data_IF_058648652470
#
_entry.id   IF_058648652470
#
_cell.length_a   1.000
_cell.length_b   1.000
_cell.length_c   1.000
_cell.angle_alpha   90.00
_cell.angle_beta   90.00
_cell.angle_gamma   90.00
#
_symmetry.space_group_name_H-M   'P 1'
#
loop_
_entity.id
_entity.type
_entity.pdbx_description
1 polymer ?
#
# COMPACT_ATOMS: atom_id res chain seq x y z
N UNK A 1 -25.39 4.19 10.94
CA UNK A 1 -24.91 3.37 9.75
C UNK A 1 -25.89 2.54 8.45
N UNK A 2 -26.53 3.12 7.50
CA UNK A 2 -26.93 2.60 6.90
C UNK A 2 -26.66 1.11 5.93
N UNK A 3 -26.59 -0.54 6.18
CA UNK A 3 -26.33 -1.20 5.86
C UNK A 3 -26.28 -1.01 4.07
N UNK A 4 -25.44 -1.07 3.30
CA UNK A 4 -25.31 -1.24 1.99
C UNK A 4 -25.33 -2.32 1.29
N UNK A 5 -26.72 -2.32 0.32
CA UNK A 5 -26.91 -3.73 -0.42
C UNK A 5 -25.84 -4.55 -0.97
N UNK A 6 -25.28 -5.56 -0.93
CA UNK A 6 -24.37 -6.62 -1.48
C UNK A 6 -24.66 -7.71 -2.15
N UNK A 7 -26.87 -8.22 -1.71
CA UNK A 7 -26.85 -8.90 -1.94
C UNK A 7 -26.73 -10.46 -1.30
N UNK A 8 -25.98 -10.79 -2.64
CA UNK A 8 -25.36 -12.34 -2.58
C UNK A 8 -23.62 -12.20 -2.63
N UNK A 9 -23.18 -10.79 -2.91
CA UNK A 9 -21.84 -10.64 -3.03
C UNK A 9 -21.28 -10.10 -1.69
N UNK A 10 -19.73 -10.32 -1.73
CA UNK A 10 -19.18 -10.45 -0.79
C UNK A 10 -18.76 -8.96 -0.10
N UNK A 11 -18.98 -7.93 -0.86
CA UNK A 11 -18.59 -6.75 -0.61
C UNK A 11 -19.91 -5.87 -1.70
N UNK A 12 -20.20 -4.26 -1.59
CA UNK A 12 -21.37 -3.71 -2.06
C UNK A 12 -20.42 -3.43 -3.79
N UNK A 13 -19.24 -3.14 -3.44
CA UNK A 13 -18.44 -2.84 -4.43
C UNK A 13 -17.92 -3.77 -5.97
N UNK A 14 -18.18 -5.10 -5.44
CA UNK A 14 -18.24 -6.48 -6.64
C UNK A 14 -19.77 -6.22 -7.17
N UNK A 15 -21.06 -6.20 -5.90
CA UNK A 15 -21.80 -5.68 -6.28
C UNK A 15 -22.71 -4.71 -7.17
N UNK A 16 -21.74 -3.95 -6.90
CA UNK A 16 -22.40 -2.90 -7.81
C UNK A 16 -21.28 -2.85 -9.17
N UNK A 17 -20.32 -3.85 -9.61
CA UNK A 17 -19.73 -3.49 -10.69
C UNK A 17 -20.47 -5.20 -11.53
N UNK A 18 -20.75 -5.70 -10.68
CA UNK A 18 -21.59 -6.89 -11.20
C UNK A 18 -22.77 -6.15 -12.16
N UNK A 19 -23.49 -5.58 -11.38
CA UNK A 19 -24.85 -4.56 -11.89
C UNK A 19 -24.40 -3.61 -12.93
N UNK A 20 -23.02 -2.91 -12.81
CA UNK A 20 -22.62 -2.05 -13.60
C UNK A 20 -22.65 -2.58 -15.01
N UNK A 21 -21.78 -3.89 -15.14
CA UNK A 21 -21.86 -4.93 -16.26
C UNK A 21 -23.16 -5.12 -16.89
N UNK A 22 -24.13 -5.62 -16.16
CA UNK A 22 -25.42 -5.86 -16.43
C UNK A 22 -26.17 -4.76 -17.37
N UNK A 23 -26.16 -3.33 -16.21
CA UNK A 23 -26.33 -2.57 -16.99
C UNK A 23 -26.10 -2.21 -18.28
N UNK A 24 -24.66 -1.98 -18.32
CA UNK A 24 -23.94 -1.83 -19.60
C UNK A 24 -24.75 -3.18 -21.18
N UNK A 25 -24.66 -4.26 -20.32
CA UNK A 25 -24.90 -5.57 -21.23
C UNK A 25 -26.63 -5.37 -21.76
N UNK A 26 -27.31 -4.80 -21.00
CA UNK A 26 -29.13 -5.03 -21.04
C UNK A 26 -28.97 -3.34 -22.21
N UNK A 27 -28.42 -2.65 -22.61
CA UNK A 27 -28.00 -1.48 -23.06
C UNK A 27 -27.57 -1.95 -24.50
N UNK A 28 -26.13 -2.81 -24.52
CA UNK A 28 -25.76 -3.20 -25.80
C UNK A 28 -26.60 -4.22 -26.39
N UNK A 29 -27.65 -5.12 -25.44
CA UNK A 29 -28.56 -5.37 -26.56
C UNK A 29 -29.97 -4.66 -27.33
N UNK A 30 -30.47 -3.81 -26.05
CA UNK A 30 -30.93 -2.88 -27.08
C UNK A 30 -30.38 -2.26 -27.92
N UNK A 31 -29.40 -1.63 -28.36
CA UNK A 31 -29.02 -1.68 -29.37
C UNK A 31 -28.99 -2.03 -30.48
N UNK A 32 -28.33 -3.49 -30.37
CA UNK A 32 -28.82 -4.81 -31.14
C UNK A 32 -29.86 -4.47 -32.08
N UNK A 33 -30.91 -5.04 -31.01
CA UNK A 33 -32.47 -4.81 -31.30
C UNK A 33 -32.93 -3.61 -31.73
N UNK A 34 -32.42 -2.73 -31.52
CA UNK A 34 -33.28 -1.51 -32.05
C UNK A 34 -32.70 -1.35 -33.94
N UNK A 35 -31.45 -2.30 -34.31
CA UNK A 35 -31.13 -2.03 -35.87
C UNK A 35 -32.32 -3.36 -36.37
N UNK A 36 -33.04 -4.29 -35.73
CA UNK A 36 -34.04 -4.68 -36.22
C UNK A 36 -35.20 -4.44 -36.38
N UNK A 37 -36.07 -4.49 -37.61
CA UNK A 37 -36.78 -3.69 -38.18
C UNK A 37 -38.31 -3.50 -36.83
N UNK A 38 -38.77 -2.93 -37.17
CA UNK A 38 -40.29 -2.90 -36.05
C UNK A 38 -41.08 -4.17 -36.54
N UNK A 39 -41.37 -4.62 -35.30
CA UNK A 39 -42.18 -5.65 -34.95
C UNK A 39 -42.59 -5.95 -33.10
N UNK A 40 -43.75 -6.36 -32.72
CA UNK A 40 -44.05 -7.11 -32.01
C UNK A 40 -42.75 -7.57 -30.19
N UNK A 41 -41.75 -8.33 -31.42
CA UNK A 41 -40.67 -8.98 -30.63
C UNK A 41 -39.66 -8.10 -29.74
N UNK A 42 -39.60 -6.85 -30.99
CA UNK A 42 -38.64 -5.12 -30.67
C UNK A 42 -38.98 -4.87 -29.87
N UNK A 43 -40.48 -4.26 -29.98
CA UNK A 43 -41.43 -3.38 -28.40
C UNK A 43 -41.22 -4.36 -27.50
N UNK A 44 -41.40 -5.65 -27.02
CA UNK A 44 -41.52 -6.54 -26.07
C UNK A 44 -39.93 -6.61 -25.78
N UNK A 45 -39.34 -7.08 -26.73
CA UNK A 45 -37.98 -6.96 -25.40
C UNK A 45 -36.98 -5.51 -25.69
N UNK A 46 -37.86 -4.62 -26.05
CA UNK A 46 -37.58 -2.79 -25.12
C UNK A 46 -38.00 -2.92 -23.97
N UNK A 47 -39.36 -3.07 -23.59
CA UNK A 47 -40.27 -2.93 -22.40
C UNK A 47 -39.40 -3.95 -21.53
N UNK A 48 -39.04 -5.19 -21.68
CA UNK A 48 -38.42 -5.83 -20.63
C UNK A 48 -37.15 -5.47 -20.20
N UNK A 49 -36.02 -4.92 -21.68
CA UNK A 49 -35.10 -4.65 -21.30
C UNK A 49 -34.77 -3.24 -20.12
N UNK A 50 -36.19 -2.62 -20.82
CA UNK A 50 -36.18 -1.07 -19.93
C UNK A 50 -36.24 -1.16 -18.63
N UNK A 51 -37.08 -2.04 -18.13
CA UNK A 51 -37.61 -2.60 -16.87
C UNK A 51 -36.48 -3.13 -15.58
N UNK A 52 -35.88 -4.44 -16.90
CA UNK A 52 -34.54 -5.00 -16.36
C UNK A 52 -33.41 -3.84 -16.10
N UNK A 53 -32.81 -2.40 -16.98
CA UNK A 53 -32.05 -1.75 -16.44
C UNK A 53 -32.98 -0.76 -15.21
N UNK A 54 -34.22 -0.26 -15.28
CA UNK A 54 -34.65 0.30 -14.32
C UNK A 54 -34.38 -0.34 -12.52
N UNK A 55 -34.50 -1.67 -12.53
CA UNK A 55 -34.20 -2.56 -11.04
C UNK A 55 -32.68 -2.69 -10.86
N UNK A 56 -31.88 -2.96 -12.06
CA UNK A 56 -30.57 -2.68 -12.17
C UNK A 56 -29.80 -1.55 -11.67
N UNK A 57 -30.75 -0.19 -12.18
CA UNK A 57 -30.43 1.22 -11.85
C UNK A 57 -30.71 1.21 -10.10
N UNK A 58 -31.78 1.07 -9.56
CA UNK A 58 -32.02 0.69 -8.38
C UNK A 58 -31.37 0.09 -7.68
N UNK A 59 -31.06 -0.73 -7.83
CA UNK A 59 -29.95 -2.04 -7.08
C UNK A 59 -28.38 -1.61 -6.80
N UNK A 60 -27.78 -0.51 -8.17
CA UNK A 60 -26.63 -0.47 -8.13
C UNK A 60 -26.64 0.92 -7.17
N UNK A 61 -27.61 1.75 -7.12
CA UNK A 61 -27.97 3.01 -6.20
C UNK A 61 -27.92 2.66 -4.96
N UNK A 62 -28.81 1.48 -4.49
CA UNK A 62 -28.87 0.75 -3.31
C UNK A 62 -27.33 0.00 -2.82
N UNK A 63 -26.82 -0.02 -3.54
CA UNK A 63 -25.51 -0.70 -3.18
C UNK A 63 -24.23 1.05 -2.22
N UNK A 64 -24.46 1.74 -3.00
CA UNK A 64 -24.36 2.87 -2.89
C UNK A 64 -22.76 2.91 -3.13
N UNK A 65 -21.88 2.27 -4.11
CA UNK A 65 -21.17 2.48 -4.68
C UNK A 65 -20.67 3.37 -5.76
N UNK A 66 -19.97 4.57 -5.68
CA UNK A 66 -19.44 5.24 -6.39
C UNK A 66 -18.40 4.82 -7.70
N UNK A 67 -17.93 3.76 -7.22
CA UNK A 67 -17.08 3.11 -8.54
C UNK A 67 -17.73 2.49 -9.61
N UNK A 68 -18.76 1.67 -8.81
CA UNK A 68 -19.56 0.98 -9.41
C UNK A 68 -20.71 1.59 -10.63
N UNK A 69 -21.49 2.96 -10.09
CA UNK A 69 -22.08 3.99 -10.79
C UNK A 69 -20.68 4.76 -11.82
N UNK A 70 -19.77 5.20 -11.41
CA UNK A 70 -19.12 5.56 -12.29
C UNK A 70 -18.85 5.15 -13.57
N UNK A 71 -18.25 3.78 -13.35
CA UNK A 71 -17.81 2.66 -14.11
C UNK A 71 -19.32 2.18 -14.98
N UNK A 72 -20.04 2.38 -14.53
CA UNK A 72 -21.51 2.09 -15.20
C UNK A 72 -22.10 3.13 -16.22
N UNK A 73 -21.40 4.51 -15.73
CA UNK A 73 -21.30 5.61 -16.70
C UNK A 73 -20.43 5.44 -17.88
N UNK A 74 -19.21 5.41 -17.61
CA UNK A 74 -18.11 5.87 -18.34
C UNK A 74 -18.26 4.17 -19.42
N UNK A 75 -19.11 3.22 -19.55
CA UNK A 75 -19.39 2.30 -20.71
C UNK A 75 -20.59 2.79 -21.25
N UNK A 76 -21.47 3.30 -20.51
CA UNK A 76 -22.69 3.75 -21.27
C UNK A 76 -22.26 5.03 -22.07
N UNK A 77 -21.14 5.97 -21.69
CA UNK A 77 -21.11 6.70 -22.74
C UNK A 77 -19.98 6.45 -23.70
N UNK A 78 -19.53 5.68 -23.54
CA UNK A 78 -18.72 4.58 -24.85
C UNK A 78 -19.57 4.01 -25.66
N UNK A 79 -20.57 3.40 -25.03
CA UNK A 79 -22.22 3.31 -26.16
C UNK A 79 -22.82 4.22 -27.19
N UNK A 80 -22.67 5.11 -26.26
CA UNK A 80 -23.58 6.35 -26.18
C UNK A 80 -22.56 7.39 -27.82
N UNK A 81 -21.25 7.25 -27.63
CA UNK A 81 -20.44 8.11 -28.92
C UNK A 81 -20.09 6.71 -29.57
N UNK A 82 -20.43 5.51 -29.77
CA UNK A 82 -20.08 4.50 -30.26
C UNK A 82 -21.16 4.48 -31.60
N UNK A 83 -22.22 4.74 -31.64
CA UNK A 83 -22.96 4.90 -32.54
C UNK A 83 -24.03 6.14 -32.79
N UNK A 84 -24.19 6.94 -34.05
CA UNK A 84 -25.17 7.81 -33.90
C UNK A 84 -26.57 7.76 -33.71
N UNK A 85 -27.15 6.09 -33.88
CA UNK A 85 -28.17 5.92 -33.53
C UNK A 85 -28.37 5.11 -32.37
N UNK A 86 -27.25 5.19 -31.09
CA UNK A 86 -27.80 4.42 -29.82
C UNK A 86 -28.10 5.44 -28.93
N UNK A 87 -28.16 7.13 -29.03
CA UNK A 87 -28.48 7.65 -28.29
C UNK A 87 -30.05 7.49 -27.65
N UNK A 88 -30.84 7.27 -28.62
CA UNK A 88 -32.19 6.58 -28.18
C UNK A 88 -32.25 5.56 -27.40
N UNK A 89 -31.17 4.67 -27.28
CA UNK A 89 -31.06 3.41 -26.71
C UNK A 89 -30.74 3.89 -25.22
N UNK A 90 -29.56 4.27 -25.09
CA UNK A 90 -28.40 4.75 -24.16
C UNK A 90 -28.75 5.35 -23.57
N UNK A 91 -29.63 6.43 -23.67
CA UNK A 91 -29.74 7.90 -22.86
C UNK A 91 -30.84 7.54 -21.93
N UNK A 92 -31.90 6.55 -21.93
CA UNK A 92 -33.06 6.00 -20.90
C UNK A 92 -32.25 5.38 -20.00
N UNK A 93 -30.99 4.92 -20.26
CA UNK A 93 -30.24 3.84 -19.22
C UNK A 93 -29.71 4.81 -18.22
N UNK A 94 -28.54 5.59 -19.54
CA UNK A 94 -28.26 6.67 -18.44
C UNK A 94 -28.79 7.85 -17.20
N UNK A 95 -30.29 8.08 -17.90
CA UNK A 95 -31.18 9.22 -17.15
C UNK A 95 -31.73 7.99 -16.36
N UNK A 96 -32.07 6.75 -16.13
CA UNK A 96 -32.27 5.76 -14.86
C UNK A 96 -31.49 5.50 -14.27
N UNK A 97 -29.95 5.67 -14.67
CA UNK A 97 -28.92 5.61 -13.36
C UNK A 97 -28.60 6.99 -12.39
N UNK A 98 -28.40 7.73 -13.01
CA UNK A 98 -28.73 9.37 -12.65
C UNK A 98 -29.92 9.56 -11.67
N UNK A 99 -31.04 9.34 -12.10
CA UNK A 99 -32.45 9.73 -11.38
C UNK A 99 -32.21 8.51 -10.47
N UNK A 100 -31.57 7.18 -9.92
CA UNK A 100 -31.31 6.01 -9.04
C UNK A 100 -30.49 6.68 -8.04
N UNK A 101 -29.85 7.08 -8.44
CA UNK A 101 -28.69 8.16 -7.70
C UNK A 101 -29.13 9.13 -7.40
N UNK A 102 -29.94 10.07 -7.81
CA UNK A 102 -30.29 11.26 -7.17
C UNK A 102 -31.42 10.87 -6.21
N UNK A 103 -32.30 9.65 -6.53
CA UNK A 103 -33.50 10.41 -5.57
C UNK A 103 -33.78 8.83 -4.49
N UNK A 104 -32.19 8.31 -4.63
CA UNK A 104 -32.31 7.01 -3.01
C UNK A 104 -31.56 8.21 -2.37
N UNK A 105 -31.88 8.06 -1.28
CA UNK A 105 -31.32 8.70 0.33
C UNK A 105 -29.84 8.47 0.20
N UNK A 106 -29.83 7.75 0.67
CA UNK A 106 -28.32 6.84 0.68
C UNK A 106 -27.32 6.87 -0.38
N UNK A 107 -27.92 7.17 -1.62
CA UNK A 107 -26.66 7.40 -2.49
C UNK A 107 -26.33 8.84 -2.82
N UNK A 108 -27.38 10.06 -2.18
CA UNK A 108 -27.56 11.42 -2.18
C UNK A 108 -26.61 12.36 -0.84
N UNK A 109 -26.92 11.28 0.08
CA UNK A 109 -26.10 11.81 1.46
C UNK A 109 -24.04 11.00 1.49
N UNK A 110 -24.41 10.73 0.42
CA UNK A 110 -22.96 10.60 0.37
C UNK A 110 -22.36 11.51 -0.78
N UNK A 111 -23.27 11.81 -1.34
CA UNK A 111 -22.30 12.73 -1.99
C UNK A 111 -21.51 14.17 -1.11
N UNK A 112 -21.98 15.11 0.00
CA UNK A 112 -21.42 15.42 0.57
C UNK A 112 -20.17 15.12 1.21
N UNK A 113 -20.70 13.33 2.18
CA UNK A 113 -19.59 12.95 2.71
C UNK A 113 -18.34 12.51 2.45
N UNK A 114 -18.66 12.32 0.86
CA UNK A 114 -17.63 12.10 -0.09
C UNK A 114 -15.95 13.03 0.50
N UNK A 115 -16.49 14.22 0.56
CA UNK A 115 -15.38 15.21 0.92
C UNK A 115 -15.01 15.01 2.31
N UNK A 116 -15.27 14.56 2.94
CA UNK A 116 -14.78 13.71 4.66
C UNK A 116 -14.59 12.52 5.07
N UNK A 117 -14.60 11.75 3.70
CA UNK A 117 -14.12 10.35 3.99
C UNK A 117 -13.12 10.04 4.30
N UNK A 118 -12.62 9.62 5.33
CA UNK A 118 -11.72 9.12 6.10
C UNK A 118 -11.34 7.49 5.32
N UNK A 119 -11.85 6.82 4.82
CA UNK A 119 -11.85 5.63 3.54
C UNK A 119 -11.15 6.61 2.25
N UNK A 120 -11.31 7.38 2.02
CA UNK A 120 -10.56 8.11 1.00
C UNK A 120 -9.02 8.15 1.09
N UNK A 121 -8.93 8.83 2.88
CA UNK A 121 -7.59 9.34 2.75
C UNK A 121 -6.45 7.85 2.81
N UNK A 122 -7.59 6.64 3.65
CA UNK A 122 -6.50 5.24 3.40
C UNK A 122 -6.15 4.76 2.46
N UNK A 123 -7.23 4.42 0.91
CA UNK A 123 -7.40 4.47 -0.30
C UNK A 123 -6.13 5.65 -0.69
N UNK A 124 -5.62 7.00 -0.51
CA UNK A 124 -4.91 7.61 -1.03
C UNK A 124 -3.36 7.47 -0.70
N UNK A 125 -3.51 6.82 0.63
CA UNK A 125 -2.03 6.21 1.41
C UNK A 125 -2.02 5.26 0.91
N UNK A 126 -2.62 4.26 0.46
CA UNK A 126 -2.40 3.09 -0.05
C UNK A 126 -1.85 3.13 -1.63
N UNK A 127 -2.51 3.82 -2.19
CA UNK A 127 -2.00 4.36 -3.54
C UNK A 127 -0.55 5.02 -3.26
N UNK A 128 -0.50 5.88 -2.52
CA UNK A 128 1.12 6.58 -2.32
C UNK A 128 2.37 5.27 -1.68
N UNK A 129 1.45 4.38 -0.91
CA UNK A 129 2.64 3.00 -0.52
C UNK A 129 2.90 2.21 -1.73
N UNK A 130 1.49 1.85 -2.63
CA UNK A 130 2.03 1.04 -3.76
C UNK A 130 2.85 1.68 -4.95
N UNK A 131 2.90 3.06 -5.14
CA UNK A 131 3.59 3.74 -5.89
C UNK A 131 4.92 3.87 -5.43
N UNK A 132 5.31 4.54 -4.22
CA UNK A 132 6.85 4.39 -3.52
C UNK A 132 7.27 2.66 -4.01
N UNK A 133 6.77 1.78 -3.78
CA UNK A 133 6.96 0.50 -3.90
C UNK A 133 7.39 -0.01 -5.32
N UNK A 134 6.55 0.72 -6.01
CA UNK A 134 6.75 0.90 -7.64
C UNK A 134 8.34 1.48 -8.16
N UNK A 135 8.67 2.15 -7.11
CA UNK A 135 9.91 2.78 -7.41
C UNK A 135 11.28 2.15 -6.95
N UNK A 136 10.87 1.11 -6.32
CA UNK A 136 12.05 0.45 -5.62
C UNK A 136 12.02 -1.20 -6.40
N UNK A 137 10.80 -1.29 -6.87
CA UNK A 137 10.84 -2.67 -7.48
C UNK A 137 10.06 -2.44 -8.93
N UNK A 138 11.06 -1.44 -10.08
CA UNK A 138 9.93 -1.04 -10.98
C UNK A 138 10.35 -1.87 -12.18
N UNK A 139 11.60 -3.22 -12.14
CA UNK A 139 11.15 -3.66 -13.15
C UNK A 139 10.77 -5.40 -13.34
N UNK A 140 10.65 -5.95 -12.49
CA UNK A 140 10.51 -7.48 -11.77
C UNK A 140 8.64 -7.27 -10.78
N UNK A 141 8.72 -6.16 -10.08
CA UNK A 141 7.37 -5.72 -9.15
C UNK A 141 8.18 -6.92 -8.13
N UNK A 142 7.05 -7.28 -6.96
CA UNK A 142 7.30 -7.92 -5.94
C UNK A 142 6.76 -9.00 -5.75
N UNK A 143 5.81 -9.16 -6.91
CA UNK A 143 5.47 -10.45 -7.36
C UNK A 143 4.32 -10.74 -5.76
N UNK A 144 4.05 -12.24 -5.34
CA UNK A 144 3.11 -12.29 -4.97
C UNK A 144 3.40 -12.16 -3.31
N UNK A 145 4.46 -11.43 -2.85
CA UNK A 145 4.66 -10.47 -1.75
C UNK A 145 3.75 -9.29 -1.51
N UNK A 146 3.29 -8.75 -2.27
CA UNK A 146 2.64 -7.13 -2.28
C UNK A 146 2.21 -6.74 -1.17
N UNK A 147 0.86 -8.08 -0.47
CA UNK A 147 0.26 -7.76 0.33
C UNK A 147 1.39 -7.21 2.10
N UNK A 148 2.41 -8.39 2.20
CA UNK A 148 3.11 -8.45 3.55
C UNK A 148 4.04 -6.89 3.01
N UNK A 149 4.98 -7.02 1.94
CA UNK A 149 5.74 -6.12 1.82
C UNK A 149 5.33 -4.80 1.75
N UNK A 150 4.01 -4.53 1.71
CA UNK A 150 3.34 -3.05 1.13
C UNK A 150 2.86 -2.71 3.10
N UNK A 151 2.07 -3.82 3.72
CA UNK A 151 2.24 -3.50 5.32
C UNK A 151 3.33 -3.48 5.96
N UNK A 152 4.11 -4.00 5.61
CA UNK A 152 5.74 -4.41 6.55
C UNK A 152 5.99 -2.56 6.42
N UNK A 153 6.45 -2.06 5.22
CA UNK A 153 7.47 -1.39 5.13
C UNK A 153 6.64 0.14 4.24
N UNK A 154 5.85 0.20 3.88
CA UNK A 154 5.18 1.12 3.27
C UNK A 154 4.09 1.73 3.56
N UNK A 155 2.97 1.40 4.58
CA UNK A 155 1.87 1.57 4.65
C UNK A 155 2.23 2.19 6.27
N UNK A 156 1.73 3.26 6.65
CA UNK A 156 1.93 3.69 8.04
C UNK A 156 1.30 2.85 9.22
N UNK A 157 1.71 3.42 10.28
CA UNK A 157 0.95 2.25 11.55
C UNK A 157 0.04 2.37 11.54
N UNK A 158 -0.89 1.65 11.93
CA UNK A 158 -2.51 1.48 12.25
C UNK A 158 -2.60 1.29 10.57
N UNK A 159 -2.78 1.00 9.67
CA UNK A 159 -3.34 0.68 8.32
C UNK A 159 -2.87 -0.96 7.99
N UNK A 160 -2.01 -1.44 8.73
CA UNK A 160 -1.45 -2.77 8.74
C UNK A 160 -2.75 -4.00 9.25
N UNK A 161 -2.54 -5.21 8.44
CA UNK A 161 -4.22 -6.13 8.71
C UNK A 161 -5.25 -5.57 7.74
N UNK A 162 -5.33 -4.21 7.49
CA UNK A 162 -6.69 -3.99 6.65
C UNK A 162 -6.86 -3.94 4.95
N UNK A 163 -6.03 -4.42 4.15
CA UNK A 163 -5.63 -4.40 3.36
C UNK A 163 -4.88 -5.53 2.37
N UNK A 164 -5.35 -6.03 1.60
CA UNK A 164 -4.70 -7.39 0.61
C UNK A 164 -4.66 -7.33 -0.56
N UNK A 165 -5.05 -5.90 -0.95
CA UNK A 165 -4.59 -5.27 -2.38
C UNK A 165 -4.50 -3.61 -2.33
N UNK A 166 -3.47 -3.45 -3.21
CA UNK A 166 -3.77 -1.90 -3.42
C UNK A 166 -5.24 -0.80 -4.08
N UNK A 167 -6.11 -1.76 -3.53
CA UNK A 167 -7.55 -1.34 -4.05
C UNK A 167 -7.12 -0.39 -5.15
N UNK A 168 -6.50 -1.19 -6.43
CA UNK A 168 -7.04 -0.27 -7.87
C UNK A 168 -5.98 -1.73 -8.12
N UNK A 169 -6.73 -2.18 -9.24
CA UNK A 169 -5.88 -3.46 -10.66
C UNK A 169 -4.97 -2.34 -11.14
N UNK A 170 -4.98 -1.52 -11.42
CA UNK A 170 -3.85 -1.20 -12.12
C UNK A 170 -2.51 -0.78 -11.47
N UNK A 171 -3.00 -0.14 -10.10
CA UNK A 171 -1.31 -0.11 -9.53
C UNK A 171 -1.08 -1.43 -8.79
N UNK A 172 -2.30 -2.89 -8.53
CA UNK A 172 -1.76 -3.35 -7.99
C UNK A 172 -1.17 -4.59 -9.31
N UNK A 173 -1.47 -4.71 -10.51
CA UNK A 173 -0.90 -5.32 -11.37
C UNK A 173 1.04 -4.30 -11.62
N UNK A 174 1.35 -2.90 -11.20
CA UNK A 174 2.54 -2.27 -11.58
C UNK A 174 3.20 -2.95 -10.31
N UNK A 175 2.54 -2.58 -9.20
CA UNK A 175 3.52 -3.05 -8.11
C UNK A 175 3.97 -4.74 -8.04
N UNK A 176 3.12 -5.48 -9.01
CA UNK A 176 3.28 -6.74 -8.55
C UNK A 176 3.94 -7.41 -9.82
N UNK A 177 3.88 -6.93 -10.84
CA UNK A 177 4.90 -7.27 -12.04
C UNK A 177 5.34 -6.21 -12.78
N UNK A 178 5.70 -4.44 -11.72
CA UNK A 178 6.41 -3.85 -12.32
C UNK A 178 6.02 -3.00 -13.80
N UNK A 179 6.91 -2.18 -14.48
CA UNK A 179 6.29 -0.83 -15.49
C UNK A 179 6.31 -1.76 -16.37
N UNK A 180 7.28 -2.83 -16.34
CA UNK A 180 6.73 -3.28 -18.04
C UNK A 180 6.16 -4.30 -18.38
N UNK A 181 5.63 -5.06 -17.01
CA UNK A 181 4.25 -5.51 -17.51
C UNK A 181 2.89 -4.89 -17.36
N UNK A 182 2.90 -3.89 -16.95
CA UNK A 182 1.92 -2.73 -16.61
C UNK A 182 1.62 -1.74 -17.91
N UNK A 183 3.47 -1.47 -18.74
CA UNK A 183 3.16 -1.05 -20.00
C UNK A 183 2.23 -1.95 -21.45
N UNK A 184 2.41 -3.26 -21.00
CA UNK A 184 2.61 -4.50 -21.90
C UNK A 184 0.63 -3.74 -21.78
N UNK A 185 0.15 -4.50 -20.39
CA UNK A 185 -1.52 -4.36 -20.42
C UNK A 185 -2.11 -3.10 -20.83
N UNK A 186 -1.69 -1.77 -20.47
CA UNK A 186 -2.11 -0.72 -21.18
C UNK A 186 -2.09 -0.52 -22.58
N UNK A 187 -0.54 -1.06 -23.30
CA UNK A 187 -0.67 -0.93 -24.59
C UNK A 187 -1.56 -1.97 -25.26
N UNK A 188 -2.04 -3.26 -24.62
CA UNK A 188 -3.16 -4.06 -25.15
C UNK A 188 -4.56 -3.42 -24.98
N UNK A 189 -4.61 -2.92 -24.47
CA UNK A 189 -5.93 -2.25 -23.91
C UNK A 189 -6.34 -1.12 -24.78
N UNK A 190 -5.06 -0.27 -24.97
CA UNK A 190 -5.31 0.94 -25.62
C UNK A 190 -5.31 0.76 -27.32
N UNK A 191 -4.54 -0.65 -27.86
CA UNK A 191 -4.60 -1.18 -28.97
C UNK A 191 -6.09 -1.76 -29.73
N UNK A 192 -6.75 -2.18 -28.36
CA UNK A 192 -7.81 -3.09 -28.55
C UNK A 192 -9.20 -1.81 -28.90
N UNK A 193 -8.93 -0.65 -27.90
CA UNK A 193 -9.78 0.49 -27.99
C UNK A 193 -9.55 1.16 -29.43
N UNK A 194 -8.60 1.72 -29.46
CA UNK A 194 -8.54 2.22 -31.19
C UNK A 194 -8.77 1.37 -32.38
N UNK A 195 -7.95 0.38 -31.75
CA UNK A 195 -9.38 -0.70 -33.06
C UNK A 195 -10.67 -0.58 -33.22
N UNK A 196 -10.98 -0.73 -32.27
CA UNK A 196 -12.51 -0.80 -31.85
C UNK A 196 -13.64 0.21 -32.32
N UNK A 197 -12.56 1.57 -31.84
CA UNK A 197 -13.09 3.20 -32.01
C UNK A 197 -12.86 3.18 -33.75
N UNK A 198 -12.09 2.96 -34.42
CA UNK A 198 -12.20 2.93 -36.18
C UNK A 198 -13.00 1.87 -36.21
N UNK A 199 -13.34 1.18 -35.79
CA UNK A 199 -14.18 -0.27 -36.54
C UNK A 199 -15.76 0.39 -36.67
N UNK A 200 -15.99 1.52 -37.31
CA UNK A 200 -16.83 2.96 -37.41
C UNK A 200 -18.21 2.16 -38.25
N UNK A 201 -18.68 0.20 -37.72
CA UNK A 201 -19.43 -0.60 -38.46
C UNK A 201 -19.86 -1.95 -37.40
N UNK A 202 -19.03 -1.68 -36.30
CA UNK A 202 -19.31 -3.13 -35.51
C UNK A 202 -19.78 -3.07 -34.00
N UNK A 203 -21.27 -2.38 -34.06
CA UNK A 203 -21.82 -2.55 -32.61
C UNK A 203 -21.54 -3.28 -31.48
N UNK A 204 -20.78 -4.86 -31.89
CA UNK A 204 -20.52 -5.61 -31.02
C UNK A 204 -18.84 -5.40 -30.68
N UNK A 205 -17.85 -4.40 -31.13
CA UNK A 205 -16.85 -4.56 -30.85
C UNK A 205 -17.09 -3.15 -30.09
N UNK A 206 -17.76 -2.19 -30.51
CA UNK A 206 -18.49 -0.77 -29.27
C UNK A 206 -18.96 -1.71 -28.10
N UNK A 207 -19.87 -2.56 -28.03
CA UNK A 207 -19.94 -3.37 -26.62
C UNK A 207 -19.34 -3.72 -26.04
N UNK A 208 -18.62 -4.86 -26.19
CA UNK A 208 -17.27 -5.15 -25.69
C UNK A 208 -16.56 -4.94 -25.13
N UNK A 209 -15.98 -3.36 -25.86
CA UNK A 209 -15.38 -2.04 -25.47
C UNK A 209 -15.87 -1.67 -24.08
N UNK A 210 -17.22 -1.10 -24.35
CA UNK A 210 -18.09 -0.73 -23.54
C UNK A 210 -17.88 -1.37 -22.04
N UNK A 211 -17.93 -2.67 -21.97
CA UNK A 211 -18.17 -3.67 -20.75
C UNK A 211 -16.50 -3.60 -20.73
N UNK A 212 -14.99 -3.79 -21.43
CA UNK A 212 -14.00 -3.54 -20.78
C UNK A 212 -13.79 -2.21 -20.36
N UNK A 213 -14.77 -0.99 -20.90
CA UNK A 213 -14.09 0.23 -19.96
C UNK A 213 -15.05 0.22 -18.61
N UNK A 214 -16.06 -1.07 -18.30
CA UNK A 214 -16.81 -0.80 -17.21
C UNK A 214 -15.76 -1.39 -15.99
N UNK A 215 -15.09 -3.05 -16.54
CA UNK A 215 -13.59 -2.96 -15.44
C UNK A 215 -12.78 -2.43 -15.42
N UNK A 216 -12.57 -1.40 -16.27
CA UNK A 216 -11.08 -0.78 -16.51
C UNK A 216 -11.45 0.38 -15.40
N UNK A 217 -12.35 1.46 -15.99
CA UNK A 217 -12.98 2.20 -14.50
C UNK A 217 -12.95 1.93 -13.20
N UNK A 218 -13.91 0.90 -13.00
CA UNK A 218 -13.91 0.18 -11.52
C UNK A 218 -12.63 -0.27 -10.93
N UNK A 219 -11.90 -0.73 -12.06
CA UNK A 219 -10.17 -1.51 -11.41
C UNK A 219 -9.45 0.00 -11.10
N UNK A 220 -9.81 1.20 -11.33
CA UNK A 220 -9.20 2.15 -10.78
C UNK A 220 -9.36 2.56 -9.41
N UNK A 221 -10.79 1.75 -8.54
CA UNK A 221 -10.42 2.04 -7.34
C UNK A 221 -11.26 1.01 -6.41
N UNK A 222 -10.55 -0.57 -7.16
CA UNK A 222 -10.86 -1.35 -6.27
C UNK A 222 -10.14 -2.25 -7.12
N UNK A 223 -9.22 -3.91 -6.72
CA UNK A 223 -8.54 -4.62 -6.98
C UNK A 223 -9.37 -5.57 -7.73
N UNK A 224 -10.44 -5.71 -8.22
CA UNK A 224 -11.89 -6.88 -8.25
C UNK A 224 -10.89 -7.90 -9.35
N UNK A 225 -10.40 -7.53 -10.09
CA UNK A 225 -9.32 -8.81 -10.76
C UNK A 225 -8.77 -9.48 -10.22
N UNK A 226 -8.79 -9.70 -8.74
CA UNK A 226 -8.01 -10.70 -7.84
C UNK A 226 -9.22 -11.50 -7.80
N UNK A 227 -10.64 -10.99 -7.85
CA UNK A 227 -11.67 -12.28 -7.67
C UNK A 227 -12.05 -13.16 -8.90
N UNK A 228 -11.90 -14.38 -8.93
CA UNK A 228 -11.72 -15.45 -10.18
C UNK A 228 -13.09 -15.27 -11.46
N UNK A 229 -14.28 -14.82 -10.74
CA UNK A 229 -15.25 -14.56 -11.54
C UNK A 229 -15.29 -13.29 -12.29
N UNK A 230 -14.67 -12.08 -11.63
CA UNK A 230 -14.74 -10.85 -12.39
C UNK A 230 -13.71 -10.88 -13.50
N UNK A 231 -12.48 -11.92 -13.02
CA UNK A 231 -11.21 -12.12 -14.43
C UNK A 231 -11.49 -12.41 -15.29
N UNK A 232 -12.22 -13.95 -14.96
CA UNK A 232 -12.43 -14.38 -16.08
C UNK A 232 -13.67 -14.24 -16.61
N UNK A 233 -14.83 -13.08 -16.12
CA UNK A 233 -15.45 -11.96 -16.75
C UNK A 233 -14.41 -11.10 -18.23
N UNK A 234 -13.66 -10.56 -17.12
CA UNK A 234 -12.67 -9.05 -18.14
C UNK A 234 -12.30 -10.05 -19.57
N UNK A 235 -11.76 -11.04 -18.91
CA UNK A 235 -10.47 -11.93 -20.20
C UNK A 235 -11.38 -12.14 -21.12
N UNK A 236 -12.42 -12.97 -20.87
CA UNK A 236 -13.60 -13.10 -21.88
C UNK A 236 -13.63 -11.73 -22.80
N UNK A 237 -14.19 -11.10 -21.93
CA UNK A 237 -14.84 -9.44 -22.96
C UNK A 237 -13.20 -9.11 -23.91
N UNK A 238 -12.17 -9.09 -22.59
CA UNK A 238 -10.73 -8.57 -23.66
C UNK A 238 -10.90 -9.33 -25.05
N UNK A 239 -10.75 -10.73 -24.72
CA UNK A 239 -10.22 -11.79 -25.93
C UNK A 239 -11.39 -11.78 -26.89
N UNK A 240 -12.51 -11.60 -26.70
CA UNK A 240 -13.76 -11.54 -27.87
C UNK A 240 -13.71 -9.86 -28.51
N UNK A 241 -13.16 -9.09 -27.77
CA UNK A 241 -12.41 -7.51 -28.43
C UNK A 241 -11.67 -8.01 -29.08
N UNK A 242 -10.49 -8.65 -29.28
CA UNK A 242 -9.59 -8.86 -29.85
C UNK A 242 -10.22 -10.00 -31.33
N UNK A 243 -10.75 -10.69 -30.45
CA UNK A 243 -11.24 -11.58 -31.79
C UNK A 243 -11.70 -10.55 -32.99
N UNK A 244 -12.57 -9.84 -32.38
CA UNK A 244 -13.40 -8.83 -33.22
C UNK A 244 -13.00 -7.49 -33.93
N UNK A 245 -11.97 -7.10 -33.11
CA UNK A 245 -10.98 -6.32 -34.03
C UNK A 245 -9.84 -7.01 -34.71
N UNK A 246 -9.41 -8.27 -34.76
CA UNK A 246 -7.94 -8.87 -35.10
C UNK A 246 -7.81 -8.23 -36.79
N UNK A 247 -8.87 -8.79 -37.17
CA UNK A 247 -8.15 -8.14 -38.72
C UNK A 247 -8.38 -6.51 -38.79
N UNK A 248 -8.55 -5.93 -38.06
CA UNK A 248 -8.50 -4.11 -38.44
C UNK A 248 -7.19 -3.54 -37.22
N UNK A 249 -6.33 -4.15 -36.89
CA UNK A 249 -5.27 -4.29 -36.49
C UNK A 249 -4.45 -3.67 -37.15
N UNK A 250 -4.18 -2.05 -37.33
CA UNK A 250 -3.47 -1.67 -38.42
C UNK A 250 -2.01 -0.95 -37.40
N UNK A 251 -0.93 -0.44 -38.15
CA UNK A 251 0.42 -0.25 -37.66
C UNK A 251 -0.28 1.25 -36.76
N UNK A 252 -0.69 1.86 -37.18
CA UNK A 252 -1.10 3.43 -36.33
C UNK A 252 -2.27 3.17 -35.34
N UNK A 253 -2.96 2.30 -35.07
CA UNK A 253 -2.94 1.93 -33.90
C UNK A 253 -2.19 0.87 -32.43
N UNK A 254 -1.28 0.58 -33.24
CA UNK A 254 -0.50 0.23 -32.28
C UNK A 254 0.71 1.27 -31.87
N UNK A 255 0.89 2.46 -32.79
CA UNK A 255 1.23 3.79 -32.19
C UNK A 255 0.82 4.15 -31.40
N UNK A 256 -0.51 4.41 -31.51
CA UNK A 256 -1.49 5.17 -30.51
C UNK A 256 -1.11 4.49 -29.09
N UNK A 257 -1.49 3.13 -29.50
CA UNK A 257 -1.51 2.25 -28.33
C UNK A 257 -0.14 2.72 -27.36
N UNK A 258 1.14 2.75 -27.85
CA UNK A 258 2.51 3.00 -27.68
C UNK A 258 2.61 4.20 -26.85
N UNK A 259 2.17 5.08 -27.63
CA UNK A 259 2.39 6.00 -27.34
C UNK A 259 1.63 7.03 -26.73
N UNK A 260 0.03 6.20 -25.91
CA UNK A 260 -0.87 6.56 -24.46
C UNK A 260 0.11 5.60 -23.77
N UNK A 261 0.39 4.36 -23.65
CA UNK A 261 1.24 3.61 -23.06
C UNK A 261 2.26 4.29 -22.18
N UNK A 262 2.87 5.01 -23.24
CA UNK A 262 4.75 5.65 -22.69
C UNK A 262 4.40 7.06 -21.84
N UNK A 263 3.24 7.55 -22.33
CA UNK A 263 2.73 8.73 -21.57
C UNK A 263 1.83 8.28 -20.11
N UNK A 264 1.18 7.45 -20.14
CA UNK A 264 0.44 6.86 -18.46
C UNK A 264 2.30 5.89 -17.85
N UNK A 265 2.87 5.77 -18.57
CA UNK A 265 3.69 5.37 -17.61
C UNK A 265 5.02 6.26 -17.21
N UNK A 266 5.31 7.31 -18.27
CA UNK A 266 6.10 8.78 -17.56
C UNK A 266 5.69 9.54 -16.96
N UNK A 267 3.64 9.48 -16.89
CA UNK A 267 3.37 10.61 -15.18
C UNK A 267 3.30 9.43 -14.33
N UNK A 268 2.89 8.36 -14.21
CA UNK A 268 3.19 7.53 -13.25
C UNK A 268 4.39 7.39 -12.67
N UNK A 269 5.67 7.00 -13.24
CA UNK A 269 6.85 7.41 -12.77
C UNK A 269 6.90 8.34 -12.09
N UNK A 270 6.92 9.52 -12.86
CA UNK A 270 7.27 11.27 -12.58
C UNK A 270 6.19 10.96 -10.98
N UNK A 271 4.99 10.60 -11.03
CA UNK A 271 4.19 10.64 -9.92
C UNK A 271 4.98 9.98 -8.87
N UNK A 272 5.17 8.74 -8.85
CA UNK A 272 5.83 7.77 -7.96
C UNK A 272 7.09 8.53 -7.24
N UNK A 273 7.69 8.91 -8.08
CA UNK A 273 9.23 9.59 -8.14
C UNK A 273 9.10 10.52 -7.18
N UNK A 274 7.96 11.69 -7.38
CA UNK A 274 7.00 12.61 -6.15
C UNK A 274 7.08 12.47 -5.17
N UNK A 275 5.83 11.07 -5.16
CA UNK A 275 5.37 10.24 -3.59
C UNK A 275 6.73 9.95 -2.81
N UNK A 276 7.89 9.42 -3.47
CA UNK A 276 8.77 8.57 -2.87
C UNK A 276 9.90 9.70 -2.63
N UNK A 277 9.75 10.88 -2.82
CA UNK A 277 10.37 12.52 -1.76
C UNK A 277 9.79 12.46 -0.68
N UNK A 278 8.24 12.67 -0.97
CA UNK A 278 7.38 12.80 -0.18
C UNK A 278 6.91 11.98 1.35
N UNK A 279 7.81 10.57 1.15
CA UNK A 279 7.74 9.56 1.87
C UNK A 279 9.13 9.13 2.01
N UNK A 280 9.42 8.97 3.12
CA UNK A 280 11.13 8.59 3.44
C UNK A 280 10.92 7.56 2.63
N UNK A 281 11.99 6.95 1.90
CA UNK A 281 12.06 5.92 1.30
C UNK A 281 11.89 4.36 2.50
N UNK A 282 11.31 3.44 2.44
CA UNK A 282 11.36 2.97 3.62
C UNK A 282 12.07 1.63 3.21
N UNK A 283 12.98 1.98 2.11
CA UNK A 283 14.30 1.15 1.60
C UNK A 283 15.00 1.96 1.12
N UNK A 284 17.01 1.75 1.75
CA UNK A 284 17.42 2.30 0.49
C UNK A 284 18.31 1.11 0.23
N UNK A 285 18.78 1.11 -0.53
CA UNK A 285 19.70 0.51 -1.74
C UNK A 285 20.99 0.35 -1.45
N UNK A 286 21.52 -0.78 -0.35
CA UNK A 286 22.50 -0.90 -0.01
C UNK A 286 23.40 -2.22 -0.98
N UNK A 287 24.06 -2.26 -1.26
CA UNK A 287 24.66 -3.50 -2.37
C UNK A 287 24.14 -4.03 -3.11
N UNK A 288 22.99 -3.47 -3.72
CA UNK A 288 22.23 -3.71 -4.76
C UNK A 288 20.52 -4.21 -3.90
N UNK A 289 21.13 -4.49 -2.46
CA UNK A 289 19.93 -5.04 -1.50
C UNK A 289 18.91 -3.96 -1.15
N UNK A 290 17.62 -4.14 -1.06
CA UNK A 290 17.12 -2.80 -0.34
C UNK A 290 16.86 -3.58 1.16
N UNK A 291 17.44 -2.70 2.06
CA UNK A 291 17.94 -2.45 2.99
C UNK A 291 16.52 -1.73 3.77
N UNK A 292 15.65 -1.72 5.00
CA UNK A 292 15.03 -0.56 5.80
C UNK A 292 15.58 0.40 6.05
N UNK A 293 15.15 1.74 5.42
CA UNK A 293 15.36 2.81 5.54
C UNK A 293 14.48 3.22 7.09
N UNK A 294 15.17 3.70 7.99
CA UNK A 294 14.51 4.21 8.77
C UNK A 294 13.75 5.24 8.01
N UNK A 295 12.51 5.93 8.44
CA UNK A 295 11.85 7.07 7.99
C UNK A 295 12.67 8.34 8.10
N UNK A 296 13.11 9.31 7.61
CA UNK A 296 13.65 10.58 7.91
C UNK A 296 12.76 11.22 8.21
N UNK A 297 12.55 11.49 9.65
CA UNK A 297 11.39 12.31 10.44
C UNK A 297 10.49 11.22 11.68
N UNK A 298 11.02 10.11 11.55
CA UNK A 298 10.60 9.14 13.04
C UNK A 298 11.84 9.39 13.45
N UNK A 299 11.91 10.16 14.99
CA UNK A 299 12.86 10.48 15.80
C UNK A 299 13.12 9.06 15.91
N UNK A 300 14.37 8.46 15.63
CA UNK A 300 15.32 7.59 16.57
C UNK A 300 14.50 6.49 17.36
N UNK A 301 14.27 5.29 16.42
CA UNK A 301 14.31 4.16 17.27
C UNK A 301 14.84 4.46 18.62
N UNK A 302 14.03 4.22 19.69
CA UNK A 302 15.24 4.73 20.33
C UNK A 302 16.37 3.46 20.93
N UNK A 303 17.67 3.69 20.56
CA UNK A 303 18.54 2.94 20.49
C UNK A 303 19.31 2.34 21.87
N UNK A 304 18.45 1.39 22.65
CA UNK A 304 18.99 0.77 23.62
C UNK A 304 20.48 0.20 23.55
N UNK A 305 21.13 0.99 24.19
CA UNK A 305 22.95 0.65 24.33
C UNK A 305 23.01 0.15 25.80
N UNK A 306 23.43 -1.38 25.48
CA UNK A 306 23.49 -2.41 26.64
C UNK A 306 24.96 -2.57 27.28
N UNK A 307 25.47 -1.71 28.39
CA UNK A 307 26.76 -1.86 28.51
C UNK A 307 26.94 -3.24 29.67
N UNK A 308 27.63 -4.45 28.94
CA UNK A 308 27.55 -5.20 30.44
C UNK A 308 29.24 -5.30 30.86
N UNK A 309 28.99 -5.46 32.33
CA UNK A 309 30.35 -5.62 33.00
C UNK A 309 31.30 -6.82 32.70
N UNK A 310 30.32 -8.11 32.11
CA UNK A 310 30.82 -9.55 31.63
C UNK A 310 30.92 -9.40 30.53
N UNK A 311 32.51 -9.47 29.83
CA UNK A 311 32.22 -10.33 28.70
C UNK A 311 31.79 -11.51 28.11
N UNK A 312 31.99 -12.33 29.23
CA UNK A 312 30.83 -13.89 29.08
C UNK A 312 29.69 -13.50 28.99
N UNK A 313 28.87 -12.54 29.71
CA UNK A 313 27.45 -12.20 30.06
C UNK A 313 26.88 -11.82 28.60
N UNK A 314 28.15 -10.97 27.71
CA UNK A 314 27.60 -10.80 26.30
C UNK A 314 27.65 -11.83 25.30
N UNK A 315 27.91 -13.27 25.41
CA UNK A 315 27.94 -14.24 24.67
C UNK A 315 26.38 -15.01 24.97
N UNK A 316 26.24 -14.80 26.32
CA UNK A 316 24.89 -15.76 27.08
C UNK A 316 23.53 -14.68 27.14
N UNK A 317 23.73 -13.14 26.99
CA UNK A 317 22.36 -12.43 27.01
C UNK A 317 21.97 -12.55 25.50
N UNK A 318 22.89 -12.62 24.20
CA UNK A 318 23.18 -12.64 23.03
C UNK A 318 21.94 -12.71 22.21
N UNK A 319 20.77 -13.83 23.04
CA UNK A 319 20.15 -14.41 22.13
C UNK A 319 18.77 -14.75 22.50
N UNK A 320 18.17 -14.79 24.28
CA UNK A 320 16.70 -15.41 24.52
C UNK A 320 16.60 -14.17 25.64
N UNK A 321 17.19 -13.67 26.32
CA UNK A 321 16.79 -12.65 27.39
C UNK A 321 16.37 -11.37 26.65
N UNK A 322 16.95 -11.03 26.07
CA UNK A 322 16.38 -9.67 25.48
C UNK A 322 15.38 -9.57 25.19
N UNK A 323 15.30 -10.68 23.99
CA UNK A 323 13.83 -10.69 23.64
C UNK A 323 12.25 -10.99 23.97
N UNK A 324 12.61 -11.13 25.29
CA UNK A 324 11.33 -11.05 26.34
C UNK A 324 11.58 -10.34 27.02
N UNK A 325 12.04 -8.96 26.88
CA UNK A 325 12.09 -7.89 27.76
C UNK A 325 11.65 -6.55 27.23
N UNK A 326 12.57 -6.54 25.77
CA UNK A 326 12.74 -5.09 24.73
C UNK A 326 11.46 -6.12 23.98
N UNK A 327 10.49 -5.12 23.77
CA UNK A 327 9.60 -4.49 22.86
C UNK A 327 10.16 -4.98 21.41
N UNK A 328 9.45 -5.26 20.54
CA UNK A 328 10.37 -5.22 18.93
C UNK A 328 10.70 -4.04 18.60
N UNK A 329 10.18 -3.04 19.10
CA UNK A 329 10.47 -1.49 18.67
C UNK A 329 11.77 -0.86 18.97
N UNK A 330 12.33 -1.47 19.50
CA UNK A 330 13.71 -1.03 19.95
C UNK A 330 15.13 -1.79 19.20
N UNK A 331 16.33 -0.98 18.93
CA UNK A 331 17.71 -1.49 18.50
C UNK A 331 18.31 -1.32 19.71
N UNK A 332 18.72 -2.68 19.94
CA UNK A 332 20.10 -2.69 20.84
C UNK A 332 20.63 -3.17 20.86
N UNK A 333 22.04 -2.60 21.07
CA UNK A 333 23.54 -2.66 20.89
C UNK A 333 24.19 -3.06 22.34
N UNK A 334 24.41 -4.14 22.38
CA UNK A 334 25.87 -4.51 23.77
C UNK A 334 27.05 -4.37 23.56
N UNK A 335 27.64 -3.92 24.16
CA UNK A 335 29.15 -3.62 24.34
C UNK A 335 29.80 -4.10 25.62
N UNK A 336 30.49 -4.68 25.37
CA UNK A 336 31.79 -5.23 26.56
C UNK A 336 32.71 -3.82 26.93
N UNK A 337 32.58 -3.93 28.20
CA UNK A 337 33.69 -2.78 28.89
C UNK A 337 35.26 -2.20 28.21
N UNK A 338 35.49 -1.55 28.09
CA UNK A 338 36.37 -0.88 27.16
C UNK A 338 36.24 -1.17 25.71
N UNK A 339 35.31 -1.81 25.25
CA UNK A 339 35.50 -1.24 23.71
C UNK A 339 34.64 -0.16 23.52
N UNK A 340 35.81 0.47 22.80
CA UNK A 340 35.45 2.00 22.22
C UNK A 340 34.70 1.48 20.62
N UNK A 341 33.37 1.92 20.80
CA UNK A 341 32.44 1.76 19.72
C UNK A 341 33.12 2.50 18.84
N UNK A 342 33.81 2.02 18.25
CA UNK A 342 34.67 2.37 16.55
C UNK A 342 32.91 2.42 15.07
N UNK A 343 32.81 3.67 15.03
CA UNK A 343 32.04 3.76 13.96
C UNK A 343 32.16 2.51 12.95
N UNK A 344 33.03 2.01 13.08
CA UNK A 344 33.95 0.54 11.97
C UNK A 344 33.22 -0.51 12.89
N UNK A 345 32.53 -0.44 14.35
CA UNK A 345 31.81 -1.41 14.94
C UNK A 345 31.01 -1.76 15.20
N UNK A 346 29.99 -1.00 14.48
CA UNK A 346 28.74 -0.77 14.25
C UNK A 346 28.04 -2.28 12.82
N UNK A 347 29.49 -3.12 12.39
CA UNK A 347 28.94 -4.63 12.34
C UNK A 347 28.25 -5.01 13.11
N UNK A 348 28.00 -4.44 14.41
CA UNK A 348 27.89 -5.98 15.65
C UNK A 348 26.01 -4.92 15.60
N UNK A 349 25.35 -4.19 14.87
CA UNK A 349 23.94 -4.01 14.91
C UNK A 349 23.30 -5.75 15.13
N UNK A 350 22.80 -5.66 15.69
CA UNK A 350 21.64 -6.59 15.47
C UNK A 350 20.70 -6.69 14.60
N UNK A 351 20.39 -6.22 13.73
CA UNK A 351 19.83 -6.37 12.36
C UNK A 351 18.96 -7.83 12.75
N UNK A 352 17.55 -7.65 12.82
CA UNK A 352 17.54 -9.28 12.83
C UNK A 352 17.27 -10.34 11.95
N UNK A 353 18.28 -10.05 10.52
CA UNK A 353 19.03 -10.95 10.08
C UNK A 353 20.90 -10.76 9.98
N UNK A 354 21.30 -11.55 10.30
CA UNK A 354 23.13 -11.55 10.39
C UNK A 354 23.45 -11.12 8.70
N UNK A 355 22.67 -10.73 7.65
CA UNK A 355 23.40 -10.47 6.90
C UNK A 355 22.43 -9.05 6.35
N UNK A 356 22.20 -8.75 6.89
CA UNK A 356 21.90 -7.24 6.74
C UNK A 356 22.52 -6.52 7.67
N UNK A 357 23.21 -6.77 8.79
CA UNK A 357 23.93 -6.21 9.60
C UNK A 357 25.62 -6.30 9.00
N UNK A 358 26.05 -7.23 8.61
CA UNK A 358 27.04 -7.45 7.26
C UNK A 358 27.41 -6.01 6.44
N UNK A 359 26.23 -5.86 6.07
CA UNK A 359 26.29 -5.34 4.79
C UNK A 359 25.97 -3.49 5.07
N UNK A 360 25.19 -3.39 6.00
CA UNK A 360 24.71 -1.86 7.05
C UNK A 360 25.96 -1.52 7.17
N UNK A 361 27.10 -2.57 7.44
CA UNK A 361 28.50 -2.00 8.03
C UNK A 361 29.29 -1.80 7.06
N UNK A 362 29.16 -1.79 5.93
CA UNK A 362 30.23 -1.82 4.51
C UNK A 362 29.26 -0.47 4.29
N UNK A 363 28.56 0.03 3.83
CA UNK A 363 28.04 1.20 3.11
C UNK A 363 28.59 2.06 3.54
N UNK A 364 28.34 2.75 5.52
CA UNK A 364 28.51 3.67 6.09
C UNK A 364 30.15 3.73 6.37
N UNK A 365 31.32 3.15 5.71
CA UNK A 365 32.05 3.62 5.60
C UNK A 365 32.39 4.74 4.49
N UNK A 366 31.38 5.07 3.31
CA UNK A 366 31.86 6.41 2.90
C UNK A 366 31.26 7.72 2.65
N UNK A 367 30.36 7.45 4.54
CA UNK A 367 29.66 9.33 4.56
C UNK A 367 30.53 9.56 6.10
N UNK A 368 30.94 11.02 5.81
CA UNK A 368 31.75 11.15 6.85
C UNK A 368 31.11 12.29 8.34
N UNK A 369 29.92 12.44 7.32
CA UNK A 369 29.57 13.59 8.57
C UNK A 369 28.23 13.43 9.28
N UNK A 370 28.20 12.86 10.67
CA UNK A 370 27.30 12.68 11.67
C UNK A 370 27.67 12.65 12.99
N UNK A 371 27.98 13.69 13.73
CA UNK A 371 28.73 13.42 15.18
C UNK A 371 27.63 12.50 16.11
N UNK A 372 28.01 11.30 16.58
CA UNK A 372 27.32 10.85 17.51
C UNK A 372 28.43 10.46 18.76
N UNK A 373 28.55 11.25 19.98
CA UNK A 373 28.93 11.67 21.23
C UNK A 373 29.13 10.11 22.63
N UNK A 374 30.10 9.90 22.47
CA UNK A 374 30.63 8.63 23.27
C UNK A 374 31.21 9.90 24.32
N UNK A 375 31.04 9.21 25.68
CA UNK A 375 31.76 9.48 27.24
C UNK A 375 31.71 8.58 27.78
N UNK A 376 32.59 7.45 28.04
CA UNK A 376 33.95 7.36 28.63
C UNK A 376 34.36 7.67 30.25
N UNK A 377 35.10 7.12 31.13
CA UNK A 377 35.54 5.06 30.96
C UNK A 377 35.66 4.73 32.34
N UNK A 378 36.10 3.31 31.85
CA UNK A 378 37.72 2.99 32.92
C UNK A 378 37.82 1.83 32.65
N UNK A 379 40.08 1.65 32.86
CA UNK A 379 40.12 0.59 32.79
C UNK A 379 41.37 0.52 34.36
N UNK A 380 40.90 0.17 35.04
CA UNK A 380 41.74 -0.84 36.11
C UNK A 380 41.34 -2.19 36.52
N UNK A 381 42.33 -3.32 36.13
CA UNK A 381 41.33 -4.46 36.75
C UNK A 381 41.99 -4.60 38.42
N UNK A 382 40.66 -5.04 39.43
CA UNK A 382 41.44 -5.03 40.99
C UNK A 382 40.37 -6.20 41.19
N UNK A 383 41.34 -7.10 41.70
CA UNK A 383 41.04 -8.47 42.09
C UNK A 383 39.30 -9.18 42.49
N UNK A 384 39.41 -10.40 42.06
CA UNK A 384 39.12 -11.58 42.55
C UNK A 384 37.27 -10.97 43.38
N UNK A 385 36.40 -11.13 43.16
CA UNK A 385 35.57 -11.43 44.14
C UNK A 385 33.98 -11.19 43.34
N UNK A 386 33.23 -12.58 44.11
CA UNK A 386 31.87 -12.66 43.26
C UNK A 386 31.25 -10.99 42.51
N UNK A 387 31.10 -10.99 41.37
CA UNK A 387 30.38 -10.32 40.76
C UNK A 387 29.24 -10.94 40.47
N UNK A 388 28.43 -9.87 41.41
CA UNK A 388 26.96 -10.01 40.85
C UNK A 388 27.01 -8.45 39.67
N UNK A 389 27.12 -9.10 38.33
CA UNK A 389 27.15 -8.44 36.94
C UNK A 389 25.76 -6.95 37.33
N UNK A 390 26.37 -6.24 37.48
CA UNK A 390 25.80 -4.76 37.35
C UNK A 390 25.58 -4.02 35.63
N UNK A 391 23.92 -4.46 35.51
CA UNK A 391 23.66 -3.92 34.27
C UNK A 391 23.48 -2.17 33.89
N UNK A 392 24.24 -1.85 33.08
CA UNK A 392 23.74 -0.25 33.35
C UNK A 392 22.89 -0.30 32.14
N UNK A 393 21.63 0.05 32.16
CA UNK A 393 20.93 0.36 30.78
C UNK A 393 20.47 1.92 30.76
N UNK A 394 21.37 2.33 30.26
CA UNK A 394 21.38 4.28 29.66
C UNK A 394 20.21 4.07 28.63
N UNK A 395 18.90 5.08 29.50
CA UNK A 395 17.81 5.29 28.17
C UNK A 395 17.98 6.79 27.58
N UNK A 396 18.01 7.10 26.70
CA UNK A 396 18.05 8.52 25.97
C UNK A 396 16.87 8.75 25.97
N UNK A 397 15.94 9.95 27.21
CA UNK A 397 14.94 10.52 27.57
C UNK A 397 14.31 11.55 26.37
N UNK A 398 14.40 11.06 25.14
CA UNK A 398 13.83 11.62 23.89
C UNK A 398 12.89 10.73 23.38
N UNK A 399 12.80 9.66 24.04
CA UNK A 399 11.95 8.26 23.15
C UNK A 399 10.25 8.64 24.35
N UNK A 400 9.27 9.25 23.72
CA UNK A 400 8.29 9.95 24.72
C UNK A 400 7.75 8.82 25.28
N UNK A 401 7.65 7.36 24.87
CA UNK A 401 7.31 6.24 25.35
C UNK A 401 8.07 5.13 26.24
N UNK A 402 9.43 5.90 27.16
CA UNK A 402 9.69 4.67 27.88
C UNK A 402 8.76 3.59 28.47
N UNK A 403 8.66 2.84 28.47
CA UNK A 403 7.20 2.12 29.88
C UNK A 403 7.94 2.30 31.12
N UNK A 404 7.29 1.99 31.73
CA UNK A 404 7.67 2.74 33.40
C UNK A 404 8.98 1.57 33.92
N UNK A 405 9.66 1.62 33.33
CA UNK A 405 10.97 0.71 33.90
C UNK A 405 11.50 0.19 35.17
N UNK A 406 10.74 1.65 35.95
CA UNK A 406 10.43 1.09 37.06
C UNK A 406 9.38 -0.20 37.65
N UNK A 407 8.29 -0.05 37.36
CA UNK A 407 7.01 -0.88 37.21
C UNK A 407 7.82 -2.28 36.58
N UNK A 408 8.99 -2.61 35.63
CA UNK A 408 9.73 -3.78 35.19
C UNK A 408 10.42 -4.33 36.02
N UNK A 409 11.17 -2.95 36.98
CA UNK A 409 12.04 -3.61 38.03
C UNK A 409 11.54 -4.13 39.06
N UNK A 410 10.62 -3.50 39.74
CA UNK A 410 9.34 -4.34 40.36
C UNK A 410 9.15 -5.44 40.04
N UNK A 411 8.32 -6.19 39.04
CA UNK A 411 8.29 -7.02 38.96
C UNK A 411 8.94 -8.46 38.62
N UNK A 412 10.47 -8.04 39.06
CA UNK A 412 11.72 -9.08 38.60
C UNK A 412 11.83 -9.03 40.20
N UNK A 413 11.97 -10.71 40.27
CA UNK A 413 12.46 -11.12 41.49
C UNK A 413 14.04 -10.61 42.02
N UNK A 414 14.29 -10.61 43.46
CA UNK A 414 15.60 -10.36 44.08
C UNK A 414 16.37 -11.43 43.17
N UNK A 415 16.42 -12.53 43.01
CA UNK A 415 17.31 -13.53 42.39
C UNK A 415 17.83 -12.94 41.17
N UNK A 416 16.63 -12.33 40.22
CA UNK A 416 16.70 -12.55 38.90
C UNK A 416 17.78 -11.14 38.58
N UNK A 417 18.57 -11.09 37.58
CA UNK A 417 20.10 -10.66 37.24
C UNK A 417 19.95 -8.98 36.73
N UNK A 418 18.58 -9.20 36.41
CA UNK A 418 18.04 -7.69 35.75
C UNK A 418 17.68 -6.60 37.26
N UNK A 419 17.30 -7.29 38.42
CA UNK A 419 17.34 -6.67 40.09
C UNK A 419 18.41 -5.24 40.03
N UNK A 420 19.53 -5.79 39.99
CA UNK A 420 20.38 -4.60 39.60
C UNK A 420 20.56 -4.17 38.76
N UNK A 421 19.28 -4.27 37.52
CA UNK A 421 19.12 -2.82 36.39
C UNK A 421 19.14 -0.96 37.66
N UNK A 422 19.96 -0.53 37.07
CA UNK A 422 19.93 1.25 37.52
C UNK A 422 19.77 2.20 35.94
N UNK A 423 18.28 2.53 35.91
CA UNK A 423 18.14 3.68 35.13
C UNK A 423 17.95 4.98 35.04
N UNK A 424 18.58 5.41 34.58
CA UNK A 424 18.71 7.01 34.88
C UNK A 424 18.19 7.60 33.96
N UNK A 425 17.19 8.54 34.11
CA UNK A 425 16.12 9.37 33.21
C UNK A 425 16.70 10.27 32.98
N UNK A 426 17.08 10.79 32.25
CA UNK A 426 17.68 12.27 32.14
C UNK A 426 17.24 13.00 30.80
N UNK A 427 16.43 14.55 30.60
CA UNK A 427 16.61 15.02 29.78
C UNK A 427 18.15 15.29 28.69
N UNK A 428 18.14 15.20 27.46
CA UNK A 428 19.75 15.47 26.97
C UNK A 428 20.08 16.83 27.20
N UNK A 429 19.64 17.92 27.64
CA UNK A 429 19.83 19.02 28.06
C UNK A 429 20.60 18.66 29.62
N UNK A 430 20.48 17.96 30.21
CA UNK A 430 20.32 17.87 31.54
C UNK A 430 21.70 16.96 32.12
N UNK A 431 22.18 16.03 31.10
CA UNK A 431 23.04 14.91 31.15
C UNK A 431 24.08 15.76 31.32
N UNK A 432 24.89 16.64 31.27
CA UNK A 432 26.25 17.09 31.48
C UNK A 432 25.78 17.81 33.22
N UNK A 433 24.50 17.86 33.80
CA UNK A 433 24.53 18.16 35.09
C UNK A 433 24.38 16.79 35.95
N UNK A 434 23.52 15.80 35.58
CA UNK A 434 23.59 14.39 35.96
C UNK A 434 25.31 13.86 35.90
N UNK A 435 25.66 13.84 35.25
CA UNK A 435 27.11 13.09 34.85
C UNK A 435 28.26 13.81 35.96
N UNK A 436 27.97 15.42 36.10
CA UNK A 436 28.64 16.55 36.96
C UNK A 436 27.82 15.80 38.94
N UNK A 437 26.99 15.51 39.00
CA UNK A 437 26.58 15.52 40.54
C UNK A 437 26.83 13.67 40.25
N UNK A 438 27.16 13.30 39.56
CA UNK A 438 27.25 11.34 40.40
C UNK A 438 29.17 11.93 40.77
N UNK A 439 29.45 12.57 39.66
CA UNK A 439 31.22 12.49 39.79
C UNK A 439 31.46 13.05 41.00
N UNK A 440 30.91 14.06 41.58
CA UNK A 440 30.79 15.03 42.52
C UNK A 440 30.13 14.07 44.11
N UNK A 441 28.99 13.43 44.05
CA UNK A 441 28.79 12.10 45.11
C UNK A 441 29.65 11.27 45.26
N UNK A 442 30.48 11.17 44.22
CA UNK A 442 31.42 9.83 44.12
C UNK A 442 32.54 9.91 44.67
N UNK A 443 33.43 11.67 44.63
CA UNK A 443 34.13 11.91 44.98
C UNK A 443 34.06 12.74 46.56
N UNK A 444 33.06 12.85 46.95
CA UNK A 444 32.55 13.02 48.22
C UNK A 444 32.20 11.48 49.48
N UNK A 445 32.45 10.06 48.65
CA UNK A 445 32.49 8.82 48.92
C UNK A 445 33.32 8.20 49.13
N UNK A 446 34.43 8.89 48.47
CA UNK A 446 35.97 8.28 48.59
C UNK A 446 36.58 9.08 49.37
#
# INVERSE_FOLDING_TARGET
MTQRWSGFFETPNQAALLIAVGLVSAAAVMVALSRRPRGALRTTGWCLLLSIQASLALLIAMSGSRAGCAACVSGLLVLLFSDKKSWLTVLPALILVIVAFLVLPQSRDRLPAAAKDLAQGDRVALWRSTLAASVDYPWTGIGGRASSLLEDWYLPDGYSKRFQTSLSDGLTILVRFGYPAFFAVVTLIGLLASSAISSERSWWSASLLALACVHLVAGLFQAHLWYLPTLLCFVLIVVLLALSVWTRIRLRHLTIALAIASLAIGLLALKAKQVSGEFPLATELVDNQHVRAFPRGRREAPTILCQLEDPGAVRRFRHSAIRDVVPDRYAVICCAPGEVVRPSLWNYVSAWHQEAADRWSAARLNRHDDPLYLVNPHGTPSHRGNVGARISLVVTANAPFVPDLTELKESLSEDDPLSSLTVYPAKSSEWRSLVETIDTSRRENR
#
